data_IF_337853217508
#
_entry.id   IF_337853217508
#
_cell.length_a   1.000
_cell.length_b   1.000
_cell.length_c   1.000
_cell.angle_alpha   90.00
_cell.angle_beta   90.00
_cell.angle_gamma   90.00
#
_symmetry.space_group_name_H-M   'P 1'
#
loop_
_entity.id
_entity.type
_entity.pdbx_description
1 polymer ?
#
# COMPACT_ATOMS: atom_id res chain seq x y z
N UNK A 1 -14.61 13.50 6.43
CA UNK A 1 -13.98 12.10 5.69
C UNK A 1 -14.21 10.92 6.32
N UNK A 2 -15.18 9.83 6.12
CA UNK A 2 -14.85 8.69 7.17
C UNK A 2 -13.77 8.14 6.70
N UNK A 3 -13.24 7.24 7.74
CA UNK A 3 -12.21 6.20 7.58
C UNK A 3 -12.40 5.38 6.69
N UNK A 4 -11.60 5.28 5.78
CA UNK A 4 -11.87 4.24 4.99
C UNK A 4 -11.22 2.45 5.44
N UNK A 5 -9.98 2.33 5.58
CA UNK A 5 -9.23 1.23 6.52
C UNK A 5 -9.37 1.16 7.90
N UNK A 6 -10.23 0.80 8.02
CA UNK A 6 -10.47 0.26 9.41
C UNK A 6 -10.06 0.25 10.69
N UNK A 7 -9.01 -0.85 10.38
CA UNK A 7 -8.18 -2.49 11.31
C UNK A 7 -6.96 -1.56 10.60
N UNK A 8 -5.85 -1.97 11.21
CA UNK A 8 -4.62 -2.38 11.03
C UNK A 8 -4.43 -3.77 10.11
N UNK A 9 -5.11 -5.00 10.57
CA UNK A 9 -5.02 -5.70 9.95
C UNK A 9 -6.55 -6.15 9.30
N UNK A 10 -6.46 -4.50 8.35
CA UNK A 10 -7.06 -4.38 7.11
C UNK A 10 -6.07 -4.65 5.71
N UNK A 11 -5.55 -6.05 5.87
CA UNK A 11 -4.35 -5.98 4.43
C UNK A 11 -4.60 -7.39 4.61
N UNK A 12 -3.69 -7.87 3.29
CA UNK A 12 -3.59 -9.45 3.45
C UNK A 12 -2.52 -9.98 4.12
N UNK A 13 -2.96 -10.75 4.45
CA UNK A 13 -2.14 -12.15 5.47
C UNK A 13 -0.70 -11.88 5.02
N UNK A 14 -0.49 -12.07 3.34
CA UNK A 14 0.95 -12.44 2.77
C UNK A 14 1.60 -11.14 3.84
N UNK A 15 1.37 -9.81 3.75
CA UNK A 15 2.26 -8.83 4.43
C UNK A 15 2.78 -8.84 5.30
N UNK A 16 1.94 -9.65 6.21
CA UNK A 16 2.65 -9.71 7.64
C UNK A 16 3.69 -10.94 8.04
N UNK A 17 3.55 -12.14 7.02
CA UNK A 17 4.21 -13.20 6.84
C UNK A 17 5.17 -13.01 6.66
N UNK A 18 5.64 -11.89 5.37
CA UNK A 18 6.45 -11.81 4.75
C UNK A 18 7.69 -10.89 5.07
N UNK A 19 6.57 -9.57 6.17
CA UNK A 19 7.21 -8.29 6.84
C UNK A 19 8.32 -9.28 8.16
N UNK A 20 7.58 -10.22 8.39
CA UNK A 20 8.71 -10.60 9.12
C UNK A 20 9.63 -11.72 9.38
N UNK A 21 9.57 -12.25 7.69
CA UNK A 21 10.71 -13.04 7.60
C UNK A 21 11.94 -11.58 6.86
N UNK A 22 11.31 -10.31 6.30
CA UNK A 22 12.16 -9.28 5.82
C UNK A 22 12.83 -8.81 7.59
N UNK A 23 12.22 -8.50 8.76
CA UNK A 23 12.73 -8.27 9.66
C UNK A 23 13.72 -9.01 10.35
N UNK A 24 13.49 -10.39 10.11
CA UNK A 24 14.43 -11.35 10.36
C UNK A 24 15.68 -11.40 9.88
N UNK A 25 15.53 -11.73 8.94
CA UNK A 25 16.70 -11.95 7.51
C UNK A 25 17.22 -10.88 6.73
N UNK A 26 16.53 -9.59 6.68
CA UNK A 26 16.85 -8.68 5.84
C UNK A 26 16.61 -7.44 6.59
N UNK A 27 17.11 -6.93 7.93
CA UNK A 27 16.67 -6.12 8.73
C UNK A 27 16.98 -4.69 7.69
N UNK A 28 18.04 -4.49 7.03
CA UNK A 28 18.63 -3.06 6.35
C UNK A 28 18.17 -3.21 4.84
N UNK A 29 17.37 -4.07 4.46
CA UNK A 29 17.05 -3.87 2.87
C UNK A 29 16.17 -2.57 2.74
N UNK A 30 16.55 -2.31 1.78
CA UNK A 30 15.88 -1.02 0.98
C UNK A 30 15.10 -0.88 -0.10
N UNK A 31 13.49 -0.63 -0.33
CA UNK A 31 13.14 -1.21 -1.97
C UNK A 31 12.32 -0.11 -1.97
N UNK A 32 11.98 0.03 -3.40
CA UNK A 32 11.03 1.28 -4.04
C UNK A 32 9.65 0.68 -4.50
N UNK A 33 8.46 0.41 -4.04
CA UNK A 33 7.98 0.73 -4.91
C UNK A 33 7.01 1.66 -5.66
N UNK A 34 6.26 0.96 -7.27
CA UNK A 34 5.33 1.99 -7.98
C UNK A 34 4.43 1.17 -8.28
N UNK A 35 3.14 2.37 -8.19
CA UNK A 35 1.97 2.18 -8.38
C UNK A 35 1.93 2.47 -10.12
N UNK A 36 0.66 0.94 -10.99
CA UNK A 36 1.30 0.84 -12.08
C UNK A 36 -1.14 0.29 -12.48
N UNK A 37 -1.17 1.31 -12.93
CA UNK A 37 -2.48 0.95 -13.75
C UNK A 37 -2.08 0.44 -14.72
N UNK A 38 -3.24 -0.87 -15.17
CA UNK A 38 -2.38 -1.56 -16.46
C UNK A 38 -3.98 -1.29 -17.64
N UNK A 39 -4.62 -0.86 -17.12
CA UNK A 39 -5.89 -0.72 -17.73
C UNK A 39 -5.97 0.90 -18.47
N UNK A 40 -5.12 1.73 -17.90
CA UNK A 40 -5.14 2.77 -18.45
C UNK A 40 -6.66 3.86 -18.15
N UNK A 41 -7.15 3.48 -17.31
CA UNK A 41 -8.43 4.39 -16.56
C UNK A 41 -7.55 5.86 -16.63
N UNK A 42 -8.85 6.92 -16.52
CA UNK A 42 -8.67 8.23 -16.67
C UNK A 42 -9.37 8.52 -15.32
N UNK A 43 -8.94 8.73 -14.22
CA UNK A 43 -9.18 9.24 -13.14
C UNK A 43 -10.08 10.24 -13.26
N UNK A 44 -10.90 10.51 -12.05
CA UNK A 44 -11.59 11.94 -12.52
C UNK A 44 -10.63 13.22 -11.37
N UNK A 45 -11.14 14.27 -11.68
CA UNK A 45 -10.58 15.65 -11.23
C UNK A 45 -10.56 15.30 -9.62
N UNK A 46 -9.10 15.56 -9.12
CA UNK A 46 -9.12 16.02 -7.61
C UNK A 46 -9.43 14.15 -7.21
N UNK A 47 -9.03 13.00 -8.09
CA UNK A 47 -8.48 11.46 -7.57
C UNK A 47 -7.17 11.97 -6.76
N UNK A 48 -6.23 11.93 -7.24
CA UNK A 48 -5.15 11.93 -6.82
C UNK A 48 -5.27 13.41 -5.69
N UNK A 49 -5.48 14.00 -5.76
CA UNK A 49 -5.72 15.24 -4.50
C UNK A 49 -6.65 14.31 -3.20
N UNK A 50 -7.23 13.82 -3.23
CA UNK A 50 -8.13 12.68 -2.13
C UNK A 50 -7.62 11.97 -1.82
N UNK A 51 -6.44 10.91 -2.62
CA UNK A 51 -5.69 10.00 -2.26
C UNK A 51 -4.53 10.67 -1.30
N UNK A 52 -4.44 12.03 -1.07
CA UNK A 52 -3.31 12.45 -0.27
C UNK A 52 -3.97 12.58 1.12
N UNK A 53 -4.99 12.96 1.44
CA UNK A 53 -5.82 13.47 2.48
C UNK A 53 -5.96 12.68 3.80
#
# INVERSE_FOLDING_TARGET
MEQIIQHFTDDDLYKFTMCCAVIDNFPRAQVKYRFKDRDNLVYPKGFADELNH
#
